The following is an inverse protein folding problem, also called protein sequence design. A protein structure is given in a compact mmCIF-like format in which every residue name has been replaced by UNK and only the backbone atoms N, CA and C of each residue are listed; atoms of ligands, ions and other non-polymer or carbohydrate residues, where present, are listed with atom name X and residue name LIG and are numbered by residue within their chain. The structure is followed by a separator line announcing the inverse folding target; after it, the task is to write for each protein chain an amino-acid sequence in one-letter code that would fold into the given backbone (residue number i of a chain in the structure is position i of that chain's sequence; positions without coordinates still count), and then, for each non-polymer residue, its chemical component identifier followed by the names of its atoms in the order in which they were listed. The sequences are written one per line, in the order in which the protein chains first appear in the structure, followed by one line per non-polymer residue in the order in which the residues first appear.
data_IF_418587346182
#
_entry.id   IF_418587346182
#
_cell.length_a   1.000
_cell.length_b   1.000
_cell.length_c   1.000
_cell.angle_alpha   90.00
_cell.angle_beta   90.00
_cell.angle_gamma   90.00
#
_symmetry.space_group_name_H-M   'P 1'
#
loop_
_entity.id
_entity.type
_entity.pdbx_description
1 polymer ?
#
# COMPACT_ATOMS: atom_id res chain seq x y z
N UNK A 1 -25.02 -0.16 1.09
CA UNK A 1 -25.84 0.51 0.87
C UNK A 1 -25.57 1.48 -0.36
N UNK A 2 -26.21 1.27 -1.48
CA UNK A 2 -25.30 1.97 -2.47
C UNK A 2 -26.01 2.70 -2.87
N UNK A 3 -25.34 4.22 -2.92
CA UNK A 3 -25.92 5.10 -2.93
C UNK A 3 -26.81 5.74 -4.23
N UNK A 4 -28.37 5.91 -3.69
CA UNK A 4 -28.95 5.79 -5.19
C UNK A 4 -29.38 7.26 -5.80
N UNK A 5 -28.38 7.98 -5.75
CA UNK A 5 -28.23 9.41 -6.00
C UNK A 5 -26.73 10.17 -6.68
N UNK A 6 -26.64 10.82 -7.60
CA UNK A 6 -25.73 11.48 -8.26
C UNK A 6 -24.98 11.65 -7.19
N UNK A 7 -23.63 11.33 -7.08
CA UNK A 7 -23.11 12.31 -5.71
C UNK A 7 -22.85 13.82 -6.56
N UNK A 8 -22.99 15.08 -5.67
CA UNK A 8 -22.65 16.07 -5.84
C UNK A 8 -21.27 16.49 -5.63
N UNK A 9 -20.58 17.74 -6.94
CA UNK A 9 -19.01 17.73 -6.58
C UNK A 9 -18.52 17.99 -5.43
N UNK A 10 -19.50 18.56 -4.53
CA UNK A 10 -18.91 18.72 -2.69
C UNK A 10 -18.91 17.38 -2.04
N UNK A 11 -19.72 16.18 -1.86
CA UNK A 11 -19.88 15.47 -1.59
C UNK A 11 -18.96 14.71 -1.64
N UNK A 12 -18.11 14.24 -3.47
CA UNK A 12 -17.40 14.03 -3.87
C UNK A 12 -15.84 14.46 -3.03
N UNK A 13 -15.56 15.60 -2.85
CA UNK A 13 -14.37 16.40 -2.84
C UNK A 13 -14.41 15.87 -0.64
N UNK A 14 -16.24 15.92 -0.26
CA UNK A 14 -15.39 15.09 0.91
C UNK A 14 -14.99 13.98 1.26
N UNK A 15 -15.46 12.86 0.73
CA UNK A 15 -15.28 11.98 0.69
C UNK A 15 -13.70 11.46 0.17
N UNK A 16 -13.21 12.17 -1.17
CA UNK A 16 -11.78 12.27 -1.28
C UNK A 16 -11.01 12.84 -0.14
N UNK A 17 -11.34 14.04 0.31
CA UNK A 17 -10.72 14.21 1.68
C UNK A 17 -10.26 13.66 2.77
N UNK A 18 -11.70 12.53 3.03
CA UNK A 18 -11.39 11.75 4.20
C UNK A 18 -10.77 10.37 3.70
N UNK A 19 -11.22 9.98 2.59
CA UNK A 19 -10.08 8.58 2.06
C UNK A 19 -8.25 8.86 2.27
N UNK A 20 -8.25 10.28 1.40
CA UNK A 20 -6.69 10.47 1.09
C UNK A 20 -6.32 10.70 2.90
N UNK A 21 -6.81 10.91 3.76
CA UNK A 21 -6.26 11.07 5.60
C UNK A 21 -6.72 9.67 5.83
N UNK A 22 -7.63 9.42 5.69
CA UNK A 22 -7.14 7.41 5.88
C UNK A 22 -6.04 6.70 5.28
N UNK A 23 -5.30 7.03 4.35
CA UNK A 23 -4.46 6.48 4.01
C UNK A 23 -3.37 7.33 4.83
N UNK A 24 -3.01 7.40 5.52
CA UNK A 24 -2.01 7.77 6.92
C UNK A 24 -2.24 7.16 7.64
N UNK A 25 -2.70 6.71 7.95
CA UNK A 25 -3.50 5.29 9.12
C UNK A 25 -2.39 4.35 8.82
N UNK A 26 -1.55 4.25 7.92
CA UNK A 26 -0.56 2.71 7.40
C UNK A 26 -1.49 2.04 6.56
N UNK A 27 -2.87 2.96 5.88
CA UNK A 27 -2.96 2.33 5.00
C UNK A 27 -2.14 2.65 2.82
N UNK A 28 -1.27 2.95 2.85
CA UNK A 28 -0.93 3.47 1.40
C UNK A 28 -1.32 2.65 0.32
N UNK A 29 -2.24 1.45 -0.07
CA UNK A 29 -2.87 1.29 -0.92
C UNK A 29 -3.95 2.03 -0.89
N UNK A 30 -4.71 2.56 -0.01
CA UNK A 30 -5.51 3.38 0.12
C UNK A 30 -5.39 4.88 -0.68
N UNK A 31 -4.34 5.54 -0.98
CA UNK A 31 -4.08 6.60 -1.36
C UNK A 31 -4.19 6.32 -3.22
N UNK A 32 -3.86 4.49 -3.63
CA UNK A 32 -4.08 4.42 -5.08
C UNK A 32 -5.50 4.36 -5.19
N UNK A 33 -6.14 3.37 -4.27
CA UNK A 33 -7.71 3.64 -4.77
C UNK A 33 -8.26 4.79 -4.59
N UNK A 34 -8.21 6.37 -3.90
CA UNK A 34 -8.41 7.27 -3.83
C UNK A 34 -7.88 8.25 -5.38
N UNK A 35 -6.54 8.17 -6.05
CA UNK A 35 -6.18 8.32 -7.27
C UNK A 35 -7.34 7.34 -8.48
N UNK A 36 -7.47 5.92 -7.91
CA UNK A 36 -7.99 5.33 -9.01
C UNK A 36 -9.50 5.81 -9.40
N UNK A 37 -10.07 5.88 -8.07
CA UNK A 37 -11.77 6.46 -7.84
C UNK A 37 -12.00 7.56 -8.86
N UNK A 38 -11.03 8.36 -8.22
CA UNK A 38 -11.24 9.92 -8.40
C UNK A 38 -10.47 10.97 -10.01
N UNK A 39 -9.71 10.08 -10.46
CA UNK A 39 -8.97 10.13 -11.38
C UNK A 39 -9.99 10.83 -12.82
N UNK A 40 -10.45 10.50 -12.86
CA UNK A 40 -12.08 10.69 -13.55
C UNK A 40 -12.72 11.91 -13.71
N UNK A 41 -12.78 12.59 -12.01
CA UNK A 41 -13.37 14.02 -11.65
C UNK A 41 -12.17 14.62 -11.43
N UNK A 42 -10.99 14.40 -11.96
CA UNK A 42 -9.90 15.20 -11.52
C UNK A 42 -10.37 16.75 -12.60
N UNK A 43 -10.82 16.82 -13.75
CA UNK A 43 -11.38 17.70 -14.28
C UNK A 43 -12.23 18.96 -13.93
N UNK A 44 -12.69 18.50 -13.02
CA UNK A 44 -13.89 18.74 -12.05
C UNK A 44 -14.01 19.81 -10.85
N UNK A 45 -12.95 19.30 -10.06
CA UNK A 45 -12.58 20.45 -9.15
C UNK A 45 -11.07 20.39 -8.88
N UNK A 46 -10.35 21.34 -9.23
CA UNK A 46 -9.10 21.35 -8.38
C UNK A 46 -8.75 21.02 -7.21
N UNK A 47 -9.87 21.01 -6.45
CA UNK A 47 -9.44 20.20 -4.68
C UNK A 47 -9.11 18.46 -5.08
N UNK A 48 -10.24 17.67 -6.11
CA UNK A 48 -9.86 16.17 -6.63
C UNK A 48 -8.51 16.14 -7.09
N UNK A 49 -8.31 17.40 -8.30
CA UNK A 49 -7.34 16.97 -8.71
C UNK A 49 -5.76 17.24 -7.89
N UNK A 50 -5.93 18.28 -7.21
CA UNK A 50 -4.73 17.96 -6.19
C UNK A 50 -4.28 16.39 -5.16
N UNK A 51 -5.86 16.72 -4.90
CA UNK A 51 -5.82 15.07 -3.91
C UNK A 51 -5.70 14.00 -4.83
N UNK A 52 -5.53 13.65 -5.66
CA UNK A 52 -5.53 12.43 -6.79
C UNK A 52 -4.13 12.34 -6.85
N UNK A 53 -3.52 13.64 -7.63
CA UNK A 53 -2.03 14.30 -7.69
C UNK A 53 -1.00 13.20 -6.53
N UNK A 54 -2.05 14.10 -5.29
CA UNK A 54 -0.67 13.61 -4.42
C UNK A 54 -1.01 12.65 -3.61
N UNK A 55 -1.96 11.83 -3.87
CA UNK A 55 -2.14 10.79 -2.94
C UNK A 55 -1.77 9.46 -4.64
N UNK A 56 -1.22 9.98 -5.63
CA UNK A 56 -0.97 9.25 -6.28
C UNK A 56 1.25 9.33 -5.60
N UNK A 57 1.42 10.02 -5.87
CA UNK A 57 3.22 10.51 -4.95
C UNK A 57 2.94 9.67 -4.04
N UNK A 58 2.11 9.84 -2.71
CA UNK A 58 1.91 9.23 -1.83
C UNK A 58 1.77 7.60 -2.03
N UNK A 59 1.34 7.69 -2.56
CA UNK A 59 1.32 5.89 -3.04
C UNK A 59 2.99 5.11 -3.40
N UNK A 60 3.34 6.23 -4.32
CA UNK A 60 4.78 5.54 -5.12
C UNK A 60 5.41 5.67 -4.15
N UNK A 61 5.93 6.86 -2.88
CA UNK A 61 6.62 6.86 -2.24
C UNK A 61 6.55 5.79 -1.08
N UNK A 62 5.26 5.24 -0.69
CA UNK A 62 5.37 4.62 0.11
C UNK A 62 5.59 2.81 0.16
N UNK A 63 5.13 3.08 -1.32
CA UNK A 63 5.76 1.50 -2.08
C UNK A 63 6.78 1.12 -1.88
N UNK A 64 7.27 2.38 -3.15
CA UNK A 64 9.35 2.63 -2.67
C UNK A 64 9.56 1.90 -1.14
N UNK A 65 8.89 2.67 0.22
CA UNK A 65 9.66 2.77 1.13
C UNK A 65 9.25 1.12 1.71
N UNK A 66 8.08 0.45 1.06
CA UNK A 66 8.19 -0.32 1.58
C UNK A 66 8.91 -1.55 0.99
N UNK A 67 9.50 -1.85 -0.16
CA UNK A 67 10.37 -2.12 -1.13
C UNK A 67 11.41 -2.34 -0.34
N UNK A 68 11.72 -0.97 -0.16
CA UNK A 68 13.30 -0.48 0.67
C UNK A 68 13.44 -1.21 2.25
N UNK A 69 12.19 -0.89 2.76
CA UNK A 69 12.11 -1.60 3.88
C UNK A 69 12.16 -3.28 3.89
N UNK A 70 11.12 -3.70 2.99
CA UNK A 70 11.80 -5.38 2.92
C UNK A 70 12.66 -5.64 1.99
N UNK A 71 13.85 -5.19 1.45
CA UNK A 71 15.14 -5.42 0.66
C UNK A 71 16.14 -5.22 1.89
N UNK A 72 15.97 -4.08 2.90
CA UNK A 72 16.79 -3.84 4.29
C UNK A 72 16.91 -4.99 4.70
N UNK A 73 15.40 -5.66 5.47
CA UNK A 73 14.78 -6.52 6.08
C UNK A 73 15.62 -7.59 5.69
N UNK A 74 15.63 -7.85 3.91
CA UNK A 74 16.43 -9.51 4.03
C UNK A 74 17.47 -9.41 4.20
N UNK A 75 18.19 -8.22 3.73
CA UNK A 75 20.09 -8.24 3.93
C UNK A 75 20.63 -7.83 5.54
N UNK A 76 19.82 -7.11 6.26
CA UNK A 76 20.06 -7.00 7.52
C UNK A 76 19.89 -8.02 8.72
N UNK A 77 18.26 -8.41 8.29
CA UNK A 77 18.40 -9.74 9.35
C UNK A 77 19.52 -11.18 9.24
N UNK A 78 19.83 -11.40 10.84
CA UNK A 78 20.62 -12.69 10.88
C UNK A 78 19.93 -14.10 9.91
N UNK A 79 20.45 -14.95 8.74
CA UNK A 79 19.91 -16.27 8.25
C UNK A 79 19.34 -16.88 9.26
N UNK A 80 19.29 -17.38 10.77
CA UNK A 80 18.55 -17.71 11.66
C UNK A 80 17.75 -17.35 12.34
N UNK A 81 16.95 -15.70 11.92
CA UNK A 81 15.87 -15.40 12.06
C UNK A 81 14.17 -15.86 12.22
N UNK A 82 13.76 -16.17 13.09
CA UNK A 82 12.25 -16.90 12.72
C UNK A 82 11.44 -16.03 11.87
N UNK A 83 11.82 -15.11 11.45
CA UNK A 83 10.76 -13.93 10.56
C UNK A 83 10.98 -14.54 8.89
N UNK A 84 12.21 -15.38 8.46
CA UNK A 84 13.00 -15.64 7.26
C UNK A 84 13.31 -16.78 7.44
N UNK A 85 13.39 -17.67 8.25
CA UNK A 85 13.74 -19.24 8.49
C UNK A 85 12.69 -19.99 7.24
N UNK A 86 12.83 -20.88 6.36
CA UNK A 86 11.80 -21.08 5.83
C UNK A 86 12.24 -23.02 6.84
N UNK A 87 11.22 -23.61 7.20
CA UNK A 87 11.24 -24.91 7.78
C UNK A 87 11.46 -25.87 6.64
N UNK A 88 12.54 -26.81 7.05
CA UNK A 88 12.78 -27.89 5.96
C UNK A 88 12.00 -28.59 6.37
N UNK A 89 11.22 -29.14 5.04
CA UNK A 89 9.41 -29.46 4.87
C UNK A 89 8.74 -28.67 4.96
N UNK A 90 8.27 -27.77 4.71
CA UNK A 90 6.99 -27.01 4.34
C UNK A 90 6.40 -26.90 2.94
N UNK A 91 5.53 -27.35 2.41
CA UNK A 91 4.77 -27.92 1.08
C UNK A 91 3.92 -26.70 0.90
N UNK A 92 4.24 -25.27 1.83
CA UNK A 92 4.01 -23.50 1.21
C UNK A 92 4.98 -23.17 0.66
N UNK A 93 4.66 -22.37 -0.36
CA UNK A 93 5.83 -21.83 -1.23
C UNK A 93 6.18 -20.31 -0.07
N UNK A 94 6.96 -20.01 0.26
CA UNK A 94 6.88 -18.94 1.56
C UNK A 94 8.77 -18.51 0.90
N UNK A 95 9.17 -17.39 0.77
CA UNK A 95 10.58 -16.73 0.34
C UNK A 95 11.11 -15.87 1.97
N UNK A 96 12.31 -16.57 1.73
CA UNK A 96 13.90 -16.78 2.82
C UNK A 96 14.78 -17.37 2.62
N UNK A 97 15.63 -17.67 3.51
CA UNK A 97 16.82 -18.45 3.64
C UNK A 97 16.26 -19.77 4.29
N UNK A 98 16.98 -21.03 3.03
CA UNK A 98 16.70 -22.10 3.76
C UNK A 98 17.69 -22.23 4.80
N UNK A 99 16.98 -23.36 5.72
CA UNK A 99 17.77 -23.26 7.33
C UNK A 99 19.43 -24.39 6.43
N UNK A 100 20.36 -24.13 6.76
CA UNK A 100 21.37 -24.94 6.80
C UNK A 100 21.47 -26.13 7.73
N UNK A 101 20.94 -26.92 7.25
CA UNK A 101 21.16 -28.35 8.09
C UNK A 101 22.59 -29.12 8.69
N UNK A 102 23.80 -28.79 9.03
CA UNK A 102 24.75 -29.32 9.07
C UNK A 102 24.73 -30.95 9.46
N UNK A 103 25.17 -31.53 7.98
CA UNK A 103 25.34 -32.95 8.24
C UNK A 103 25.39 -33.51 9.82
N UNK A 104 25.27 -34.35 10.55
CA UNK A 104 25.98 -35.14 11.30
C UNK A 104 26.96 -36.32 11.35
#
# INVERSE_FOLDING_TARGET
MFASKPLTVAEAERVCRWYFRAGFAGLPLLWFAVWLSFRRRAESSAVIAWYTTTSLWLSIIAGLLLIAWYVGALLLLPRSSALFVIPPFSDVWQSGYYAVSTPR
#
